data_IF_625893941708
#
_entry.id   IF_625893941708
#
_cell.length_a   1.000
_cell.length_b   1.000
_cell.length_c   1.000
_cell.angle_alpha   90.00
_cell.angle_beta   90.00
_cell.angle_gamma   90.00
#
_symmetry.space_group_name_H-M   'P 1'
#
loop_
_entity.id
_entity.type
_entity.pdbx_description
1 polymer ?
#
# COMPACT_ATOMS: atom_id res chain seq x y z
N UNK A 1 -4.67 24.53 -26.04
CA UNK A 1 -5.16 24.47 -24.76
C UNK A 1 -4.86 22.45 -25.11
N UNK A 2 -3.77 22.28 -23.93
CA UNK A 2 -3.53 20.80 -23.81
C UNK A 2 -4.70 20.36 -22.86
N UNK A 3 -5.61 19.20 -23.60
CA UNK A 3 -6.43 18.51 -22.29
C UNK A 3 -5.67 17.97 -21.75
N UNK A 4 -5.63 18.09 -20.24
CA UNK A 4 -5.01 17.24 -19.32
C UNK A 4 -6.24 16.10 -19.42
N UNK A 5 -5.72 15.18 -19.99
CA UNK A 5 -6.36 14.03 -19.35
C UNK A 5 -6.27 13.59 -18.24
N UNK A 6 -7.26 13.75 -17.13
CA UNK A 6 -7.98 13.08 -16.48
C UNK A 6 -7.01 11.41 -16.33
N UNK A 7 -6.21 10.78 -16.53
CA UNK A 7 -5.76 9.53 -16.67
C UNK A 7 -6.38 9.07 -15.23
N UNK A 8 -6.90 8.21 -15.20
CA UNK A 8 -7.81 7.22 -14.11
C UNK A 8 -7.58 7.80 -12.60
N UNK A 9 -8.15 8.58 -11.67
CA UNK A 9 -7.56 8.65 -10.90
C UNK A 9 -8.60 7.78 -9.64
N UNK A 10 -7.63 7.15 -9.09
CA UNK A 10 -8.26 6.32 -7.84
C UNK A 10 -9.60 7.03 -7.26
N UNK A 11 -10.30 7.92 -7.49
CA UNK A 11 -11.62 8.47 -7.42
C UNK A 11 -12.99 7.44 -8.01
N UNK A 12 -13.87 6.95 -6.88
CA UNK A 12 -14.24 6.26 -6.76
C UNK A 12 -14.02 4.54 -6.54
N UNK A 13 -12.34 4.00 -6.35
CA UNK A 13 -12.05 2.75 -5.82
C UNK A 13 -12.47 3.06 -4.19
N UNK A 14 -13.04 2.07 -3.25
CA UNK A 14 -13.06 1.75 -1.81
C UNK A 14 -11.60 1.97 -1.27
N UNK A 15 -10.57 1.52 -1.96
CA UNK A 15 -9.20 1.18 -1.31
C UNK A 15 -8.59 1.68 -2.28
N UNK A 16 -7.39 1.78 -1.50
CA UNK A 16 -5.84 1.90 -2.36
C UNK A 16 -4.73 1.30 -2.15
N UNK A 17 -3.70 0.89 -2.44
CA UNK A 17 -2.51 0.61 -2.03
C UNK A 17 -1.52 1.95 -1.92
N UNK A 18 -0.58 1.92 -1.34
CA UNK A 18 0.14 3.06 -0.67
C UNK A 18 1.38 2.40 -0.67
N UNK A 19 2.69 2.91 -1.08
CA UNK A 19 3.62 2.32 -1.21
C UNK A 19 4.78 4.10 -0.47
N UNK A 20 5.51 4.04 -0.01
CA UNK A 20 6.23 5.06 0.50
C UNK A 20 7.26 4.80 -0.22
N UNK A 21 8.04 5.70 -1.27
CA UNK A 21 9.13 5.62 -2.57
C UNK A 21 10.26 6.44 -2.07
N UNK A 22 10.43 7.06 -1.26
CA UNK A 22 11.67 7.96 -1.29
C UNK A 22 12.47 7.98 0.00
N UNK A 23 13.39 7.57 -0.31
CA UNK A 23 14.35 7.24 0.53
C UNK A 23 16.12 8.56 0.43
N UNK A 24 16.07 9.70 -0.44
CA UNK A 24 16.84 10.38 -1.09
C UNK A 24 16.34 11.66 -0.66
N UNK A 25 15.05 11.91 -0.34
CA UNK A 25 14.41 13.47 -0.35
C UNK A 25 14.50 14.17 0.99
N UNK A 26 15.76 13.99 1.55
CA UNK A 26 16.40 14.59 2.96
C UNK A 26 14.72 14.13 4.23
N UNK A 27 14.94 14.65 5.25
CA UNK A 27 13.72 14.13 6.86
C UNK A 27 12.91 14.68 6.05
N UNK A 28 11.30 14.03 5.69
CA UNK A 28 10.35 14.66 5.92
C UNK A 28 10.18 15.89 6.52
N UNK A 29 9.04 17.00 6.24
CA UNK A 29 8.82 17.69 7.43
C UNK A 29 8.03 17.00 8.81
N UNK A 30 8.10 18.00 9.88
CA UNK A 30 7.70 17.02 11.16
C UNK A 30 6.14 16.51 10.47
N UNK A 31 4.93 17.54 10.37
CA UNK A 31 3.91 17.40 10.11
C UNK A 31 3.74 16.00 8.98
N UNK A 32 4.49 15.74 8.07
CA UNK A 32 4.21 14.62 6.92
C UNK A 32 4.95 13.29 7.30
N UNK A 33 6.21 13.28 8.17
CA UNK A 33 6.52 12.49 9.00
C UNK A 33 5.28 11.80 10.29
N UNK A 34 4.86 12.69 10.84
CA UNK A 34 3.32 12.44 11.84
C UNK A 34 2.26 11.64 10.99
N UNK A 35 1.87 12.25 9.47
CA UNK A 35 0.86 11.26 8.83
C UNK A 35 1.29 10.04 8.63
N UNK A 36 2.95 10.08 7.86
CA UNK A 36 3.22 8.68 7.38
C UNK A 36 3.31 7.70 8.59
N UNK A 37 3.87 8.27 9.73
CA UNK A 37 3.60 7.13 10.78
C UNK A 37 2.49 6.88 11.19
N UNK A 38 0.87 7.84 11.54
CA UNK A 38 -0.52 7.27 11.72
C UNK A 38 -0.65 6.60 10.33
N UNK A 39 -0.25 6.37 9.19
CA UNK A 39 -0.66 5.38 8.26
C UNK A 39 0.31 3.99 8.39
N UNK A 40 1.24 4.12 9.25
CA UNK A 40 2.16 2.99 9.52
C UNK A 40 3.07 3.16 8.35
N UNK A 41 3.54 3.65 7.64
CA UNK A 41 4.44 3.90 6.62
C UNK A 41 6.14 4.42 7.52
N UNK A 42 6.42 3.54 7.82
CA UNK A 42 7.67 4.49 8.48
C UNK A 42 9.14 4.00 8.02
N UNK A 43 8.89 3.08 7.09
CA UNK A 43 10.24 2.49 5.95
C UNK A 43 9.96 2.75 4.64
N UNK A 44 11.27 2.65 3.96
CA UNK A 44 11.22 3.28 2.49
C UNK A 44 10.72 1.58 1.78
N UNK A 45 9.94 1.90 0.95
CA UNK A 45 9.29 0.20 -0.01
C UNK A 45 9.02 -0.35 1.08
N UNK A 46 8.05 0.44 1.82
CA UNK A 46 6.89 -0.34 2.50
C UNK A 46 5.45 -0.12 1.88
N UNK A 47 4.55 -1.31 1.61
CA UNK A 47 2.85 -0.69 0.95
C UNK A 47 2.41 -1.30 2.27
N UNK A 48 1.16 -0.88 2.30
CA UNK A 48 -0.04 -1.04 2.74
C UNK A 48 -1.14 -0.94 2.04
N UNK A 49 -2.30 -1.06 2.27
CA UNK A 49 -3.52 -1.22 2.08
C UNK A 49 -4.39 -0.32 2.68
N UNK A 50 -4.97 0.89 2.14
CA UNK A 50 -6.02 2.23 3.30
C UNK A 50 -7.04 2.18 2.10
N UNK A 51 -7.98 2.18 3.13
CA UNK A 51 -9.29 2.82 2.71
C UNK A 51 -9.24 4.20 2.18
N UNK A 52 -10.43 4.02 0.67
CA UNK A 52 -10.05 5.39 0.27
C UNK A 52 -11.38 6.06 0.33
N UNK A 53 -11.16 6.92 1.53
CA UNK A 53 -11.96 7.53 2.01
C UNK A 53 -11.71 9.84 1.78
N UNK A 54 -12.49 10.83 1.78
CA UNK A 54 -12.23 12.24 2.20
C UNK A 54 -11.46 12.55 2.75
N UNK A 55 -11.20 11.45 4.06
CA UNK A 55 -9.98 11.93 5.15
C UNK A 55 -8.87 11.81 4.62
N UNK A 56 -9.04 10.07 4.40
CA UNK A 56 -7.46 9.59 3.94
C UNK A 56 -6.81 10.17 2.51
N UNK A 57 -7.73 10.52 1.79
CA UNK A 57 -7.23 11.09 0.44
C UNK A 57 -6.69 12.55 0.84
N UNK A 58 -7.49 13.59 1.94
CA UNK A 58 -6.28 14.71 2.20
C UNK A 58 -5.26 14.04 2.45
N UNK A 59 -5.23 13.15 4.14
CA UNK A 59 -3.75 12.54 4.08
C UNK A 59 -2.59 12.50 2.96
N UNK A 60 -3.46 12.15 1.98
CA UNK A 60 -2.58 10.70 0.42
C UNK A 60 -2.27 12.40 -0.36
N UNK A 61 -2.64 13.49 -0.11
CA UNK A 61 -2.51 14.93 -0.60
C UNK A 61 -1.12 15.74 0.09
N UNK A 62 -1.34 15.19 1.49
CA UNK A 62 -0.10 16.27 2.33
C UNK A 62 1.04 15.26 1.91
N UNK A 63 1.14 14.09 2.14
CA UNK A 63 2.52 12.98 2.48
C UNK A 63 2.58 13.00 0.44
N UNK A 64 2.10 13.39 -0.29
CA UNK A 64 1.82 13.01 -1.67
C UNK A 64 3.54 12.78 -2.54
N UNK A 65 4.44 14.06 -2.01
CA UNK A 65 5.67 13.49 -2.78
C UNK A 65 6.23 12.30 -2.27
N UNK A 66 5.89 11.98 -1.25
CA UNK A 66 7.09 10.49 -0.45
C UNK A 66 6.47 9.40 -1.34
N UNK A 67 5.30 9.33 -1.38
CA UNK A 67 4.10 7.61 -1.22
C UNK A 67 3.91 8.10 -3.12
N UNK A 68 3.40 6.85 -3.44
CA UNK A 68 2.89 6.59 -4.76
C UNK A 68 1.56 5.47 -4.29
N UNK A 69 0.20 5.67 -4.91
CA UNK A 69 -0.55 5.07 -4.36
C UNK A 69 -1.74 4.85 -5.61
N UNK A 70 -2.34 3.70 -6.08
CA UNK A 70 -3.43 3.68 -6.85
C UNK A 70 -4.05 2.40 -6.65
N UNK A 71 -5.15 2.09 -7.26
CA UNK A 71 -5.97 0.53 -6.72
C UNK A 71 -5.61 -0.60 -8.00
N UNK A 72 -4.68 -1.64 -7.42
CA UNK A 72 -4.10 -2.73 -7.78
C UNK A 72 -5.27 -3.24 -8.46
N UNK A 73 -4.72 -4.35 -9.60
CA UNK A 73 -5.76 -5.14 -9.82
C UNK A 73 -6.14 -6.70 -8.77
N UNK A 74 -7.14 -6.79 -8.95
CA UNK A 74 -7.40 -8.11 -8.19
C UNK A 74 -6.26 -9.15 -8.21
N UNK A 75 -5.74 -9.89 -9.03
CA UNK A 75 -4.65 -10.76 -9.34
C UNK A 75 -3.59 -10.02 -8.56
N UNK A 76 -2.97 -8.75 -8.96
CA UNK A 76 -1.94 -8.46 -8.16
C UNK A 76 -2.07 -8.42 -6.55
N UNK A 77 -3.62 -7.96 -5.86
CA UNK A 77 -3.81 -8.20 -4.49
C UNK A 77 -3.74 -9.84 -3.92
N UNK A 78 -3.77 -10.36 -4.62
CA UNK A 78 -3.87 -11.65 -4.49
C UNK A 78 -2.10 -12.31 -4.49
N UNK A 79 -1.12 -11.94 -5.40
CA UNK A 79 -0.10 -12.16 -5.15
C UNK A 79 0.48 -11.11 -4.31
N UNK A 80 0.48 -10.51 -3.83
CA UNK A 80 1.08 -9.57 -2.44
C UNK A 80 0.82 -10.03 -1.16
N UNK A 81 -0.34 -10.83 -1.04
CA UNK A 81 -0.85 -11.77 -0.21
C UNK A 81 0.26 -12.75 0.30
N UNK A 82 -0.70 -13.66 -0.84
CA UNK A 82 0.00 -14.81 -1.30
C UNK A 82 2.27 -14.68 -0.70
N UNK A 83 2.62 -13.69 -1.19
CA UNK A 83 4.12 -14.02 -0.99
C UNK A 83 4.92 -12.55 0.30
N UNK A 84 4.25 -12.03 0.29
CA UNK A 84 4.74 -10.90 1.09
C UNK A 84 3.68 -10.31 2.71
N UNK A 85 2.47 -11.18 3.07
CA UNK A 85 1.97 -11.31 4.00
C UNK A 85 2.64 -11.28 5.29
N UNK A 86 2.51 -10.65 6.28
CA UNK A 86 2.50 -11.66 7.69
C UNK A 86 1.31 -10.75 8.24
N UNK A 87 0.55 -11.40 9.05
CA UNK A 87 -0.20 -10.59 10.31
C UNK A 87 0.80 -10.26 11.74
N UNK A 88 0.00 -9.17 12.33
CA UNK A 88 0.23 -8.93 14.00
C UNK A 88 -0.83 -9.99 14.48
N UNK A 89 -0.41 -10.65 15.93
CA UNK A 89 -0.84 -11.31 16.40
C UNK A 89 0.02 -11.44 17.69
N UNK A 90 -0.64 -10.65 18.77
CA UNK A 90 -0.44 -10.21 20.20
C UNK A 90 1.02 -9.32 20.11
N UNK A 91 0.94 -8.58 19.21
CA UNK A 91 2.13 -8.01 18.93
C UNK A 91 3.67 -8.37 18.15
N UNK A 92 3.12 -9.59 17.91
CA UNK A 92 4.14 -10.16 17.26
C UNK A 92 3.97 -10.09 15.60
N UNK A 93 4.98 -10.19 14.72
CA UNK A 93 5.06 -10.48 13.13
C UNK A 93 5.07 -12.10 12.90
N UNK A 94 4.20 -12.31 11.94
CA UNK A 94 3.72 -13.93 11.95
C UNK A 94 3.45 -13.75 10.94
N UNK A 95 4.24 -15.07 9.87
CA UNK A 95 3.67 -15.62 8.47
C UNK A 95 2.66 -15.98 8.31
N UNK A 96 1.92 -15.55 8.01
CA UNK A 96 0.12 -16.21 7.66
C UNK A 96 0.52 -17.16 5.99
N UNK A 97 1.18 -18.53 7.01
CA UNK A 97 1.09 -19.60 5.98
C UNK A 97 0.14 -20.70 6.26
N UNK A 98 -0.94 -19.92 7.44
CA UNK A 98 -1.37 -21.12 8.05
C UNK A 98 -2.67 -20.21 8.25
N UNK A 99 -3.81 -21.28 7.98
CA UNK A 99 -5.43 -20.62 7.91
C UNK A 99 -6.00 -20.63 9.54
N UNK A 100 -4.54 -21.51 10.48
CA UNK A 100 -5.47 -21.51 11.67
C UNK A 100 -5.01 -19.68 12.41
N UNK A 101 -3.85 -19.11 11.59
CA UNK A 101 -3.70 -18.06 12.07
C UNK A 101 -4.34 -17.10 12.04
N UNK A 102 -5.43 -16.52 11.00
CA UNK A 102 -6.47 -16.24 10.53
C UNK A 102 -7.65 -16.56 11.06
N UNK A 103 -8.13 -17.38 11.46
CA UNK A 103 -9.43 -18.24 12.16
C UNK A 103 -9.06 -17.73 13.50
N UNK A 104 -8.01 -17.77 14.12
CA UNK A 104 -8.06 -17.35 15.58
C UNK A 104 -8.15 -15.85 15.36
N UNK A 105 -7.25 -14.97 14.75
CA UNK A 105 -7.54 -13.78 14.97
C UNK A 105 -8.36 -12.47 14.35
N UNK A 106 -9.17 -13.47 13.27
CA UNK A 106 -10.45 -12.64 12.61
C UNK A 106 -11.41 -13.60 12.51
N UNK A 107 -11.49 -14.13 12.71
CA UNK A 107 -12.80 -15.62 12.34
C UNK A 107 -14.00 -15.64 13.86
N UNK A 108 -13.91 -15.13 14.90
CA UNK A 108 -14.82 -15.33 15.96
C UNK A 108 -15.54 -14.05 15.64
N UNK A 109 -14.74 -12.61 15.33
CA UNK A 109 -15.80 -11.49 15.37
C UNK A 109 -16.08 -10.90 13.84
N UNK A 110 -15.24 -11.61 12.75
CA UNK A 110 -15.16 -10.70 11.44
C UNK A 110 -16.02 -11.88 10.32
N UNK A 111 -15.85 -13.57 11.07
CA UNK A 111 -15.93 -14.59 10.53
C UNK A 111 -15.06 -14.96 9.01
N UNK A 112 -13.59 -13.91 8.95
CA UNK A 112 -12.41 -14.40 8.45
C UNK A 112 -11.91 -15.63 8.47
N UNK A 113 -11.50 -16.61 7.59
CA UNK A 113 -11.21 -17.77 8.30
C UNK A 113 -9.97 -18.52 7.65
N UNK A 114 -9.96 -18.10 6.04
CA UNK A 114 -8.42 -18.21 4.99
C UNK A 114 -8.22 -16.48 4.64
N UNK A 115 -7.03 -17.10 4.00
CA UNK A 115 -6.68 -16.12 2.91
C UNK A 115 -7.08 -15.51 2.23
N UNK A 116 -7.85 -16.40 1.47
CA UNK A 116 -9.24 -16.20 0.44
C UNK A 116 -10.02 -15.12 0.73
N UNK A 117 -10.58 -14.85 2.39
CA UNK A 117 -11.09 -14.25 2.78
C UNK A 117 -10.97 -12.80 3.40
N UNK A 118 -9.06 -12.28 3.58
CA UNK A 118 -8.79 -11.34 3.43
C UNK A 118 -8.85 -10.69 2.05
N UNK A 119 -7.90 -11.24 0.96
CA UNK A 119 -7.92 -10.78 0.14
C UNK A 119 -9.26 -10.08 -0.92
N UNK A 120 -9.94 -11.12 -0.64
CA UNK A 120 -11.74 -10.94 -1.24
C UNK A 120 -12.33 -10.05 0.22
N UNK A 121 -11.74 -9.42 1.33
CA UNK A 121 -12.26 -8.21 1.70
C UNK A 121 -11.47 -7.22 1.49
N UNK A 122 -10.32 -7.31 0.80
CA UNK A 122 -9.61 -6.08 0.33
C UNK A 122 -10.19 -5.30 -0.35
N UNK A 123 -10.30 -6.26 -1.68
CA UNK A 123 -10.49 -5.73 -3.28
C UNK A 123 -12.36 -5.32 -3.04
N UNK A 124 -13.41 -5.89 -2.28
CA UNK A 124 -14.40 -5.37 -1.89
C UNK A 124 -14.39 -4.39 -0.90
N UNK A 125 -13.53 -4.22 -0.38
CA UNK A 125 -13.49 -2.89 0.94
C UNK A 125 -14.17 -3.30 1.74
N UNK A 126 -14.66 -4.49 1.97
CA UNK A 126 -16.27 -4.88 2.73
C UNK A 126 -15.85 -4.14 4.18
N UNK A 127 -16.63 -4.29 5.32
CA UNK A 127 -16.96 -3.97 6.68
C UNK A 127 -16.14 -4.11 7.54
N UNK A 128 -15.07 -5.27 7.39
CA UNK A 128 -13.99 -5.84 8.41
C UNK A 128 -12.74 -5.10 7.68
N UNK A 129 -12.88 -4.43 6.07
CA UNK A 129 -11.42 -4.07 5.62
C UNK A 129 -10.53 -3.37 7.11
N UNK A 130 -10.78 -2.35 7.50
CA UNK A 130 -10.34 -1.22 8.33
C UNK A 130 -9.09 -2.73 9.41
N UNK A 131 -10.03 -3.61 9.77
CA UNK A 131 -9.40 -4.15 10.74
C UNK A 131 -8.49 -5.38 10.04
N UNK A 132 -8.99 -5.77 8.63
CA UNK A 132 -7.93 -6.51 7.98
C UNK A 132 -6.52 -5.93 7.43
N UNK A 133 -6.38 -4.83 7.23
CA UNK A 133 -5.39 -3.87 6.81
C UNK A 133 -4.72 -3.38 8.31
N UNK A 134 -5.24 -2.92 9.48
CA UNK A 134 -4.74 -2.81 10.57
C UNK A 134 -4.17 -4.38 11.05
N UNK A 135 -4.56 -5.64 11.04
CA UNK A 135 -3.98 -7.34 11.05
C UNK A 135 -2.68 -7.17 10.45
N UNK A 136 -2.78 -6.84 9.00
CA UNK A 136 -1.46 -6.73 8.12
C UNK A 136 -0.38 -5.89 8.25
N UNK A 137 0.35 -6.57 8.28
CA UNK A 137 1.86 -5.89 8.65
C UNK A 137 2.08 -5.04 7.38
N UNK A 138 2.54 -3.46 7.24
CA UNK A 138 3.25 -2.88 5.95
C UNK A 138 4.20 -3.81 5.18
N UNK A 139 3.78 -4.22 4.14
CA UNK A 139 4.52 -5.09 3.14
C UNK A 139 5.88 -4.66 2.50
N UNK A 140 6.58 -5.34 3.05
CA UNK A 140 8.34 -5.23 2.63
C UNK A 140 8.25 -5.54 1.24
N UNK A 141 8.70 -4.22 0.14
CA UNK A 141 8.63 -4.45 -1.20
C UNK A 141 10.23 -4.20 -1.39
N UNK A 142 10.38 -4.68 -2.76
CA UNK A 142 12.16 -4.38 -3.32
C UNK A 142 12.15 -3.09 -4.39
N UNK A 143 13.50 -2.23 -3.85
CA UNK A 143 13.47 -0.59 -4.41
C UNK A 143 13.79 -1.53 -6.24
N UNK A 144 13.00 -0.63 -6.65
CA UNK A 144 12.81 -0.60 -7.78
C UNK A 144 13.97 -0.43 -8.84
N UNK A 145 15.14 0.20 -8.60
CA UNK A 145 16.03 0.60 -8.51
C UNK A 145 17.07 1.01 -7.99
N UNK A 146 18.42 0.20 -8.08
CA UNK A 146 19.69 0.61 -6.95
C UNK A 146 19.88 2.23 -7.09
N UNK A 147 20.43 2.26 -6.02
CA UNK A 147 20.60 4.20 -5.89
C UNK A 147 21.97 4.47 -7.04
N UNK A 148 22.41 3.35 -7.41
CA UNK A 148 23.51 3.20 -8.43
C UNK A 148 23.05 3.01 -9.81
N UNK A 149 22.25 2.79 -10.51
CA UNK A 149 21.75 2.65 -11.31
C UNK A 149 20.83 4.40 -11.76
N UNK A 150 19.87 4.44 -11.03
CA UNK A 150 19.45 5.80 -10.47
C UNK A 150 20.43 7.52 -10.60
N UNK A 151 21.61 7.19 -10.55
CA UNK A 151 22.72 8.41 -10.31
C UNK A 151 23.30 8.05 -11.59
N UNK A 152 23.57 6.76 -12.27
CA UNK A 152 24.23 6.57 -13.54
C UNK A 152 23.69 7.18 -14.77
N UNK A 153 21.92 7.06 -14.76
CA UNK A 153 20.95 7.37 -15.62
C UNK A 153 20.98 8.54 -15.91
N UNK A 154 21.06 9.27 -14.93
CA UNK A 154 20.93 10.82 -14.81
C UNK A 154 19.41 11.43 -15.02
N UNK A 155 18.72 10.17 -14.43
CA UNK A 155 17.21 10.30 -14.57
C UNK A 155 16.74 11.10 -13.64
N UNK A 156 16.15 12.36 -14.86
CA UNK A 156 15.67 13.56 -13.98
C UNK A 156 14.32 12.79 -13.60
N UNK A 157 14.66 13.05 -12.24
CA UNK A 157 13.16 12.83 -11.24
C UNK A 157 12.32 12.76 -11.38
N UNK A 158 11.28 12.23 -12.10
CA UNK A 158 10.06 12.47 -12.79
C UNK A 158 8.99 12.75 -11.70
N UNK A 159 7.72 12.99 -11.85
CA UNK A 159 6.19 12.93 -10.87
C UNK A 159 6.49 11.58 -10.25
N UNK A 160 7.08 10.69 -9.83
CA UNK A 160 7.27 9.58 -9.51
C UNK A 160 6.22 8.93 -8.36
N UNK A 161 5.88 9.92 -7.63
CA UNK A 161 4.84 10.34 -6.58
C UNK A 161 3.47 10.32 -7.08
N UNK A 162 2.40 9.83 -5.91
CA UNK A 162 1.26 10.73 -5.64
C UNK A 162 0.69 9.47 -7.02
N UNK A 163 -1.00 9.62 -7.07
CA UNK A 163 -1.96 8.97 -7.30
C UNK A 163 -1.64 8.48 -9.30
N UNK A 164 -1.44 6.96 -8.94
CA UNK A 164 -1.19 6.47 -10.79
C UNK A 164 -2.53 5.47 -11.05
N UNK A 165 -3.62 5.62 -10.38
CA UNK A 165 -5.15 4.82 -10.46
C UNK A 165 -4.99 3.17 -10.76
N UNK A 166 -5.03 2.71 -12.22
CA UNK A 166 -5.12 1.09 -11.92
C UNK A 166 -3.63 1.52 -12.31
N UNK A 167 -2.46 2.63 -13.09
CA UNK A 167 -1.19 1.93 -13.58
C UNK A 167 -0.03 1.87 -12.43
N UNK A 168 -0.47 1.63 -11.16
CA UNK A 168 0.24 1.35 -9.89
C UNK A 168 0.41 0.05 -10.42
N UNK A 169 -0.05 -0.78 -10.89
CA UNK A 169 0.04 -2.36 -11.16
C UNK A 169 1.47 -2.57 -11.84
N UNK A 170 1.83 -2.14 -13.28
CA UNK A 170 3.15 -2.09 -13.21
C UNK A 170 4.60 -1.33 -12.30
N UNK A 171 4.25 -0.48 -11.72
CA UNK A 171 5.06 -0.17 -10.70
C UNK A 171 5.37 -1.52 -9.49
N UNK A 172 4.00 -1.54 -9.39
CA UNK A 172 4.13 -2.94 -8.17
C UNK A 172 4.82 -4.30 -8.35
N UNK A 173 4.72 -4.38 -9.55
CA UNK A 173 5.13 -5.31 -10.24
C UNK A 173 6.90 -5.48 -10.83
N UNK A 174 7.33 -4.43 -10.60
CA UNK A 174 8.56 -4.13 -10.52
C UNK A 174 9.09 -4.10 -9.03
N UNK A 175 8.97 -3.98 -7.94
CA UNK A 175 9.12 -4.39 -6.80
C UNK A 175 8.63 -5.42 -5.72
N UNK A 176 7.71 -6.97 -6.24
CA UNK A 176 7.45 -7.85 -5.93
C UNK A 176 9.08 -8.53 -6.09
#
# INVERSE_FOLDING_TARGET
MHVIQYKANSVGSPYVFVIRIREDAGQPPRNVLNILLQLRLKEANTGIFLRYTEITKRHLHLVEPWVVYGKPSDGLVGDLMGRKSFGTVKGEKVPLSDNTIIENALGNDHGLICMEDLVHELINGGKSFDVVAKFLTPFPLSATRSRFEKNLLQLKQGKDYGDRGEEIDEFIKQML
#
